data_IF_269407681689
#
_entry.id   IF_269407681689
#
_cell.length_a   1.000
_cell.length_b   1.000
_cell.length_c   1.000
_cell.angle_alpha   90.00
_cell.angle_beta   90.00
_cell.angle_gamma   90.00
#
_symmetry.space_group_name_H-M   'P 1'
#
loop_
_entity.id
_entity.type
_entity.pdbx_description
1 polymer ?
#
# COMPACT_ATOMS: atom_id res chain seq x y z
N UNK A 1 11.92 28.42 -0.85
CA UNK A 1 11.43 27.30 -0.92
C UNK A 1 10.57 26.58 -0.29
N UNK A 2 9.45 26.17 -0.50
CA UNK A 2 8.04 26.25 -0.02
C UNK A 2 8.93 24.33 0.58
N UNK A 3 8.23 24.76 2.08
CA UNK A 3 8.68 23.87 3.48
C UNK A 3 7.32 22.80 3.38
N UNK A 4 7.90 21.64 2.78
CA UNK A 4 6.86 20.09 2.39
C UNK A 4 6.06 19.98 3.66
N UNK A 5 4.90 20.67 4.25
CA UNK A 5 4.37 20.42 5.22
C UNK A 5 3.71 18.60 5.27
N UNK A 6 4.71 18.43 6.30
CA UNK A 6 4.43 16.52 6.66
C UNK A 6 3.11 16.74 7.43
N UNK A 7 2.35 15.18 6.87
CA UNK A 7 0.81 15.28 7.49
C UNK A 7 1.05 13.51 8.20
N UNK A 8 0.76 14.14 9.73
CA UNK A 8 0.89 12.50 10.26
C UNK A 8 -0.45 11.44 9.94
N UNK A 9 -0.06 10.29 10.44
CA UNK A 9 -0.94 9.61 9.35
C UNK A 9 -0.47 9.15 7.73
N UNK A 10 -0.02 9.99 7.42
CA UNK A 10 0.03 9.68 5.92
C UNK A 10 1.75 9.41 5.52
N UNK A 11 1.45 8.31 4.63
CA UNK A 11 2.63 8.00 3.91
C UNK A 11 3.51 8.61 3.08
N UNK A 12 4.83 8.53 3.48
CA UNK A 12 6.07 8.88 2.74
C UNK A 12 7.20 7.47 2.32
N UNK A 13 7.89 7.92 1.57
CA UNK A 13 8.82 7.46 0.77
C UNK A 13 9.88 7.59 2.27
N UNK A 14 10.64 6.85 2.66
CA UNK A 14 11.94 7.35 3.64
C UNK A 14 13.34 5.96 3.24
N UNK A 15 14.37 6.72 2.57
CA UNK A 15 15.85 5.95 2.67
C UNK A 15 15.95 5.41 3.70
N UNK A 16 16.60 3.88 3.65
CA UNK A 16 17.03 3.75 5.02
C UNK A 16 18.44 3.86 4.50
N UNK A 17 19.20 4.40 6.32
CA UNK A 17 20.45 5.12 6.25
C UNK A 17 21.25 3.81 6.25
N UNK A 18 22.86 4.38 5.09
CA UNK A 18 23.35 3.74 4.47
C UNK A 18 23.09 3.04 3.59
N UNK A 19 21.68 2.62 2.66
CA UNK A 19 21.35 2.42 1.66
C UNK A 19 20.74 3.29 0.85
N UNK A 20 20.82 2.82 -1.00
CA UNK A 20 19.91 3.62 -2.12
C UNK A 20 18.19 3.11 -1.83
N UNK A 21 17.77 2.54 -0.53
CA UNK A 21 16.49 1.00 -0.79
C UNK A 21 15.75 2.82 -0.08
N UNK A 22 14.89 2.67 -0.88
CA UNK A 22 13.30 3.58 -0.49
C UNK A 22 12.42 2.67 0.28
N UNK A 23 11.81 2.59 1.63
CA UNK A 23 10.74 2.14 2.25
C UNK A 23 9.53 3.21 2.41
N UNK A 24 8.43 2.11 2.31
CA UNK A 24 7.07 2.99 2.38
C UNK A 24 6.77 3.12 4.10
N UNK A 25 7.04 3.97 4.46
CA UNK A 25 6.77 4.64 5.71
C UNK A 25 5.53 5.25 6.53
N UNK A 26 4.92 5.17 7.46
CA UNK A 26 3.29 6.15 8.09
C UNK A 26 3.97 6.88 8.94
N UNK A 27 4.09 8.11 8.80
CA UNK A 27 4.03 9.09 9.85
C UNK A 27 3.09 9.15 11.08
N UNK A 28 3.70 8.65 12.54
CA UNK A 28 2.88 8.71 13.66
C UNK A 28 2.98 9.88 14.74
N UNK A 29 3.44 10.06 14.21
CA UNK A 29 3.76 12.04 15.22
C UNK A 29 4.83 12.76 15.01
N UNK A 30 4.77 13.71 15.18
CA UNK A 30 5.88 15.10 15.30
C UNK A 30 6.45 15.31 16.51
N UNK A 31 7.92 15.04 16.48
CA UNK A 31 8.68 15.57 17.46
C UNK A 31 9.27 16.70 17.59
N UNK A 32 8.68 17.46 18.80
CA UNK A 32 9.26 18.99 18.70
C UNK A 32 10.19 18.86 19.86
N UNK A 33 11.17 18.98 19.02
CA UNK A 33 12.62 19.71 19.64
C UNK A 33 12.63 20.99 19.69
N UNK A 34 12.49 22.13 20.83
CA UNK A 34 12.62 23.22 20.81
C UNK A 34 14.00 24.38 20.39
N UNK A 35 14.75 23.37 19.25
CA UNK A 35 16.15 23.93 19.42
C UNK A 35 17.03 23.29 17.98
N UNK A 36 16.03 22.59 17.27
CA UNK A 36 16.48 22.12 16.00
C UNK A 36 15.64 22.82 14.38
N UNK A 37 16.68 22.91 13.80
CA UNK A 37 16.38 23.12 12.09
C UNK A 37 15.65 22.73 11.36
N UNK A 38 15.63 21.57 11.63
CA UNK A 38 14.77 20.79 11.00
C UNK A 38 13.41 20.14 12.11
N UNK A 39 12.31 19.08 11.44
CA UNK A 39 11.41 18.27 11.83
C UNK A 39 11.71 17.01 12.37
N UNK A 40 11.67 16.71 13.36
CA UNK A 40 12.22 14.74 12.89
C UNK A 40 10.66 14.16 13.48
N UNK A 41 9.86 13.49 13.25
CA UNK A 41 9.19 12.59 13.03
C UNK A 41 9.02 11.07 13.47
N UNK A 42 8.32 10.58 14.15
CA UNK A 42 8.61 8.89 14.20
C UNK A 42 7.52 8.29 13.32
N UNK A 43 8.29 7.41 12.38
CA UNK A 43 7.58 6.89 11.39
C UNK A 43 7.73 4.80 11.71
N UNK A 44 6.87 4.81 11.28
CA UNK A 44 6.79 3.11 10.84
C UNK A 44 6.79 2.46 9.86
N UNK A 45 7.43 1.77 9.47
CA UNK A 45 7.62 0.73 8.19
C UNK A 45 6.08 0.03 8.03
N UNK A 46 5.78 0.11 6.96
CA UNK A 46 4.51 -0.16 6.23
C UNK A 46 4.66 -1.41 5.54
N UNK A 47 5.53 -1.31 4.44
CA UNK A 47 6.15 -2.77 3.69
C UNK A 47 7.69 -2.77 3.25
N UNK A 48 8.03 -4.22 3.39
CA UNK A 48 9.14 -3.98 2.96
C UNK A 48 9.36 -4.93 2.06
N UNK A 49 10.48 -5.29 1.20
CA UNK A 49 11.08 -6.50 0.92
C UNK A 49 12.41 -7.46 1.81
N UNK A 50 12.02 -8.67 0.61
CA UNK A 50 12.92 -9.65 1.80
C UNK A 50 14.63 -8.98 1.91
N UNK A 51 14.71 -8.45 0.61
CA UNK A 51 16.22 -7.78 0.75
C UNK A 51 15.98 -6.39 1.97
N UNK A 52 15.23 -5.66 2.05
CA UNK A 52 14.75 -3.95 3.46
C UNK A 52 14.99 -4.66 4.57
N UNK A 53 14.56 -5.97 4.62
CA UNK A 53 14.35 -6.64 6.33
C UNK A 53 14.98 -6.46 6.95
N UNK A 54 16.47 -6.97 6.34
CA UNK A 54 17.74 -6.36 7.89
C UNK A 54 17.99 -5.08 8.48
N UNK A 55 17.64 -4.59 7.29
CA UNK A 55 18.03 -3.04 7.32
C UNK A 55 16.90 -2.37 8.40
N UNK A 56 15.70 -2.88 8.55
CA UNK A 56 14.41 -2.32 9.28
C UNK A 56 14.08 -3.15 10.61
N UNK A 57 14.89 -4.30 10.70
CA UNK A 57 14.58 -5.34 11.37
C UNK A 57 15.39 -4.69 13.07
N UNK A 58 17.02 -4.33 12.62
CA UNK A 58 17.53 -3.55 13.88
C UNK A 58 16.69 -2.16 14.52
N UNK A 59 15.90 -1.57 13.56
CA UNK A 59 14.97 -0.86 14.12
C UNK A 59 13.38 -1.25 15.16
N UNK A 60 13.21 -2.29 15.28
CA UNK A 60 11.77 -3.01 15.41
C UNK A 60 10.56 -2.29 14.18
N UNK A 61 11.49 -1.94 13.16
CA UNK A 61 9.96 -1.14 12.15
C UNK A 61 9.92 -0.32 12.74
N UNK A 62 10.38 0.87 13.53
CA UNK A 62 9.85 2.00 13.97
C UNK A 62 11.50 2.63 14.09
N UNK A 63 11.52 4.45 13.60
CA UNK A 63 12.87 4.79 13.89
C UNK A 63 12.21 6.63 13.72
N UNK A 64 13.21 6.98 14.05
CA UNK A 64 13.03 8.65 13.65
C UNK A 64 13.79 9.16 12.55
N UNK A 65 12.88 9.84 11.79
CA UNK A 65 12.90 10.27 10.25
C UNK A 65 12.82 11.75 10.69
N UNK A 66 14.01 12.38 9.43
CA UNK A 66 14.06 14.16 9.45
C UNK A 66 12.84 14.01 8.27
N UNK A 67 12.40 15.36 8.48
CA UNK A 67 11.87 15.92 7.53
C UNK A 67 12.24 16.22 6.03
N UNK A 68 13.54 16.55 5.72
CA UNK A 68 14.01 15.91 4.36
C UNK A 68 14.50 14.92 3.95
N UNK A 69 14.35 13.91 4.87
CA UNK A 69 14.69 11.91 4.39
C UNK A 69 13.20 11.18 3.85
N UNK A 70 12.08 12.53 3.91
CA UNK A 70 10.45 12.13 3.71
C UNK A 70 10.24 12.61 2.61
N UNK A 71 10.54 11.55 1.53
CA UNK A 71 10.27 11.96 0.11
C UNK A 71 8.38 11.63 0.15
N UNK A 72 7.23 12.19 -0.59
CA UNK A 72 6.25 11.79 -0.81
C UNK A 72 5.85 11.05 -1.39
N UNK A 73 5.48 10.07 -1.44
CA UNK A 73 5.35 8.91 -2.47
C UNK A 73 4.18 9.48 -3.36
N UNK A 74 4.84 9.86 -4.77
CA UNK A 74 4.16 10.24 -5.61
C UNK A 74 3.26 8.73 -6.31
N UNK A 75 3.81 7.83 -6.09
CA UNK A 75 3.19 6.80 -6.49
C UNK A 75 2.03 5.71 -5.47
N UNK A 76 1.86 6.01 -4.92
CA UNK A 76 0.93 6.07 -3.67
C UNK A 76 -0.44 7.11 -3.54
N UNK A 77 -0.67 6.95 -4.54
CA UNK A 77 -1.99 7.39 -5.37
C UNK A 77 -3.24 6.60 -4.70
N UNK A 78 -3.45 6.74 -3.22
CA UNK A 78 -4.87 5.69 -3.13
C UNK A 78 -5.88 5.99 -3.95
N UNK A 79 -6.07 4.14 -4.88
CA UNK A 79 -6.99 4.63 -5.87
C UNK A 79 -8.11 4.84 -5.30
N UNK A 80 -8.74 5.85 -5.69
CA UNK A 80 -10.31 5.52 -5.06
C UNK A 80 -11.15 4.77 -6.04
N UNK A 81 -11.25 3.45 -5.07
CA UNK A 81 -11.71 2.25 -4.94
C UNK A 81 -13.33 2.51 -4.74
N UNK A 82 -14.17 2.29 -5.14
CA UNK A 82 -15.81 2.43 -5.07
C UNK A 82 -16.06 0.72 -4.45
N UNK A 83 -16.51 0.75 -3.40
CA UNK A 83 -17.30 -0.46 -3.15
C UNK A 83 -18.71 -0.43 -3.97
N UNK A 84 -19.36 -1.85 -4.53
CA UNK A 84 -19.79 -2.35 -5.46
C UNK A 84 -19.84 -1.98 -6.31
N UNK A 85 -18.36 -1.33 -7.01
CA UNK A 85 -18.10 -1.63 -8.21
C UNK A 85 -17.06 -2.83 -8.96
N UNK A 86 -17.13 -3.43 -10.26
CA UNK A 86 -16.13 -4.40 -10.69
C UNK A 86 -15.07 -3.48 -11.41
N UNK A 87 -13.84 -4.07 -10.92
CA UNK A 87 -12.59 -3.70 -10.47
C UNK A 87 -12.08 -4.98 -12.11
N UNK A 88 -11.06 -4.72 -12.84
CA UNK A 88 -10.05 -5.34 -13.63
C UNK A 88 -9.23 -5.83 -12.26
N UNK A 89 -9.18 -7.17 -12.08
CA UNK A 89 -7.96 -7.75 -10.70
C UNK A 89 -6.83 -8.40 -12.09
N UNK A 90 -5.76 -8.35 -10.99
CA UNK A 90 -4.55 -9.58 -10.89
C UNK A 90 -3.94 -9.98 -10.09
N UNK A 91 -3.70 -11.27 -9.69
CA UNK A 91 -3.06 -11.51 -8.61
C UNK A 91 -1.95 -12.74 -9.06
N UNK A 92 -0.51 -12.50 -8.16
CA UNK A 92 0.24 -13.36 -8.98
C UNK A 92 -0.09 -14.73 -9.28
N UNK A 93 -0.21 -15.61 -7.71
CA UNK A 93 -0.71 -16.70 -8.15
C UNK A 93 -2.07 -17.10 -9.27
N UNK A 94 -2.71 -16.58 -10.20
CA UNK A 94 -3.55 -16.96 -11.45
C UNK A 94 -3.24 -15.78 -12.11
N UNK A 95 -2.20 -15.94 -13.29
CA UNK A 95 -1.76 -15.04 -14.29
C UNK A 95 -2.87 -15.11 -14.87
N UNK A 96 -3.10 -13.41 -15.54
CA UNK A 96 -3.46 -13.05 -15.97
C UNK A 96 -4.97 -12.14 -15.83
N UNK A 97 -5.82 -11.36 -16.38
CA UNK A 97 -6.61 -10.52 -15.37
C UNK A 97 -8.36 -11.47 -15.32
N UNK A 98 -8.79 -11.11 -14.50
CA UNK A 98 -9.90 -11.32 -14.46
C UNK A 98 -10.74 -9.99 -13.79
N UNK A 99 -12.31 -10.51 -13.56
CA UNK A 99 -13.23 -8.86 -13.15
C UNK A 99 -13.97 -9.40 -11.51
N UNK A 100 -13.75 -8.73 -10.41
CA UNK A 100 -13.97 -9.13 -9.72
C UNK A 100 -14.84 -7.88 -8.49
N UNK A 101 -16.54 -7.98 -7.92
CA UNK A 101 -16.83 -6.75 -7.70
C UNK A 101 -15.93 -6.44 -5.87
N UNK A 102 -15.98 -5.34 -5.78
CA UNK A 102 -15.60 -5.04 -4.11
C UNK A 102 -17.15 -4.76 -3.05
N UNK A 103 -16.44 -5.59 -2.57
CA UNK A 103 -17.64 -5.81 -1.10
C UNK A 103 -17.34 -4.78 -0.23
N UNK A 104 -15.98 -4.79 0.34
CA UNK A 104 -15.83 -3.91 1.76
C UNK A 104 -14.43 -3.72 1.60
N UNK A 105 -13.92 -2.45 2.41
CA UNK A 105 -12.58 -2.19 2.48
C UNK A 105 -12.03 -2.35 4.06
N UNK A 106 -10.98 -3.04 3.93
CA UNK A 106 -10.34 -3.89 5.14
C UNK A 106 -10.00 -3.02 6.12
N UNK A 107 -10.47 -1.79 6.72
CA UNK A 107 -9.44 -0.57 7.86
C UNK A 107 -8.39 -0.84 8.06
N UNK A 108 -7.74 0.27 8.47
CA UNK A 108 -6.06 -0.43 8.83
C UNK A 108 -5.04 -0.77 8.41
N UNK A 109 -5.32 -1.41 7.03
CA UNK A 109 -4.46 -1.61 6.19
C UNK A 109 -3.50 -1.27 5.25
N UNK A 110 -2.24 -0.89 5.21
CA UNK A 110 -1.66 -0.40 4.34
C UNK A 110 -1.10 -1.11 3.35
N UNK A 111 -0.50 -1.86 2.16
CA UNK A 111 -1.55 -1.53 1.02
C UNK A 111 -2.80 -1.10 1.40
N UNK A 112 -4.08 -0.89 1.01
CA UNK A 112 -5.53 -0.87 1.78
C UNK A 112 -5.65 -2.37 1.00
N UNK A 113 -6.13 -2.92 1.54
CA UNK A 113 -6.65 -4.15 1.31
C UNK A 113 -9.04 -4.27 1.28
N UNK A 114 -8.64 -5.09 0.21
CA UNK A 114 -10.21 -5.46 -0.19
C UNK A 114 -10.74 -6.65 -0.09
N UNK A 115 -12.04 -6.50 0.13
CA UNK A 115 -13.10 -7.87 0.78
C UNK A 115 -13.36 -8.19 -0.92
N UNK A 116 -13.01 -9.03 -1.93
CA UNK A 116 -13.73 -8.75 -3.25
C UNK A 116 -14.36 -10.10 -3.36
N UNK A 117 -15.22 -10.30 -4.67
CA UNK A 117 -15.85 -11.47 -5.31
C UNK A 117 -15.65 -11.66 -7.00
N UNK A 118 -15.24 -12.86 -6.70
CA UNK A 118 -15.01 -13.25 -8.62
C UNK A 118 -16.26 -13.41 -9.08
N UNK A 119 -16.58 -12.21 -10.27
CA UNK A 119 -17.51 -12.02 -11.08
C UNK A 119 -17.11 -12.91 -12.48
N UNK A 120 -16.02 -12.57 -13.27
CA UNK A 120 -15.95 -12.93 -14.26
C UNK A 120 -14.22 -13.70 -14.06
N UNK A 121 -13.76 -14.51 -14.76
CA UNK A 121 -12.51 -15.01 -14.95
C UNK A 121 -12.51 -16.07 -16.76
N UNK A 122 -11.27 -16.29 -16.94
CA UNK A 122 -11.23 -16.61 -18.07
C UNK A 122 -11.18 -18.33 -17.78
N UNK A 123 -12.01 -19.51 -18.39
CA UNK A 123 -12.18 -20.56 -18.24
C UNK A 123 -11.28 -21.51 -17.85
N UNK A 124 -9.70 -21.23 -18.53
CA UNK A 124 -8.46 -21.50 -18.06
C UNK A 124 -8.12 -21.05 -16.12
N UNK A 125 -8.51 -19.95 -15.74
CA UNK A 125 -8.64 -19.09 -14.40
C UNK A 125 -9.40 -20.25 -13.37
N UNK A 126 -10.76 -20.53 -13.71
CA UNK A 126 -11.40 -20.72 -13.08
C UNK A 126 -11.23 -21.64 -11.72
N UNK A 127 -10.27 -22.65 -12.21
CA UNK A 127 -10.25 -24.05 -11.13
C UNK A 127 -9.01 -23.18 -10.35
N UNK A 128 -8.42 -22.25 -10.95
CA UNK A 128 -6.88 -22.20 -10.10
C UNK A 128 -7.78 -21.01 -9.15
N UNK A 129 -8.60 -20.06 -9.29
CA UNK A 129 -9.22 -19.01 -8.62
C UNK A 129 -10.16 -19.19 -7.67
N UNK A 130 -11.08 -20.55 -8.23
CA UNK A 130 -12.15 -21.03 -7.08
C UNK A 130 -11.10 -22.06 -6.04
N UNK A 131 -9.86 -22.86 -6.67
CA UNK A 131 -9.46 -24.16 -5.36
C UNK A 131 -8.78 -23.03 -4.49
N UNK A 132 -8.02 -21.63 -4.71
CA UNK A 132 -6.96 -21.15 -4.09
C UNK A 132 -7.79 -19.83 -3.05
N UNK A 133 -8.43 -19.22 -3.88
CA UNK A 133 -9.23 -18.17 -2.91
C UNK A 133 -11.05 -18.34 -2.80
N UNK A 134 -11.23 -19.04 -3.37
CA UNK A 134 -12.93 -19.16 -3.40
C UNK A 134 -13.46 -18.46 -4.28
N UNK A 135 -14.94 -17.90 -3.47
CA UNK A 135 -15.63 -17.10 -4.42
C UNK A 135 -15.24 -15.68 -4.15
N UNK A 136 -15.00 -15.84 -2.53
CA UNK A 136 -14.64 -14.21 -1.86
C UNK A 136 -13.37 -14.26 -1.33
N UNK A 137 -12.74 -13.32 -1.62
CA UNK A 137 -10.86 -13.08 -0.77
C UNK A 137 -11.13 -11.88 -0.94
N UNK A 138 -9.53 -12.00 -0.36
CA UNK A 138 -8.89 -10.62 -0.32
C UNK A 138 -7.99 -10.06 -1.35
N UNK A 139 -7.95 -8.83 -1.34
CA UNK A 139 -6.79 -8.83 -2.30
C UNK A 139 -5.85 -7.04 -2.00
N UNK A 140 -4.71 -6.59 -2.71
CA UNK A 140 -4.44 -5.77 -2.27
C UNK A 140 -5.30 -4.40 -3.04
N UNK A 141 -4.85 -3.15 -2.99
CA UNK A 141 -5.14 -2.01 -3.78
C UNK A 141 -4.48 -2.27 -4.73
N UNK A 142 -3.16 -2.49 -5.32
CA UNK A 142 -2.49 -2.90 -6.16
C UNK A 142 -2.61 -4.02 -7.01
N UNK A 143 -3.40 -4.83 -6.75
CA UNK A 143 -4.21 -5.60 -7.45
C UNK A 143 -5.38 -5.35 -8.26
N UNK A 144 -5.83 -4.78 -7.67
CA UNK A 144 -7.19 -3.12 -8.28
C UNK A 144 -6.49 -2.48 -9.51
N UNK A 145 -6.79 -3.32 -10.72
CA UNK A 145 -5.80 -2.05 -11.55
C UNK A 145 -7.21 -0.87 -12.42
N UNK A 146 -8.33 -0.80 -12.76
CA UNK A 146 -9.38 0.06 -12.97
C UNK A 146 -10.53 -0.66 -12.95
N UNK A 147 -11.67 0.15 -13.20
CA UNK A 147 -12.61 -0.04 -13.08
C UNK A 147 -13.45 -0.79 -14.59
N UNK A 148 -13.65 -1.83 -14.05
CA UNK A 148 -14.94 -2.73 -15.68
C UNK A 148 -15.83 -1.58 -15.83
N UNK A 149 -15.74 -1.17 -17.30
CA UNK A 149 -17.08 0.10 -17.52
C UNK A 149 -18.41 -1.39 -18.10
N UNK A 150 -17.97 -2.67 -18.37
CA UNK A 150 -18.60 -3.24 -19.22
C UNK A 150 -20.28 -4.32 -18.58
N UNK A 151 -20.55 -3.42 -17.38
CA UNK A 151 -21.99 -3.82 -16.29
C UNK A 151 -22.32 -2.45 -16.22
N UNK A 152 -23.51 -2.58 -17.37
CA UNK A 152 -24.72 -1.29 -16.88
C UNK A 152 -25.75 -2.07 -17.06
#
# INVERSE_FOLDING_TARGET
MSSKKIKIGSLYSFCIPGTTEEIPVRVLEKLNYEKLPYQDYLVEVVKCTPKQLSGVRKYNYKFIAREQELKIIKKYVEKNIQIGKIYVCEVPACPGKFEVEVLSKIQSEVPAQYVVRLIRCHIRQREALLKKYGRRFIVSEENLLSESFNFN
#
